data_IF_681594895799
#
_entry.id   IF_681594895799
#
_cell.length_a   1.000
_cell.length_b   1.000
_cell.length_c   1.000
_cell.angle_alpha   90.00
_cell.angle_beta   90.00
_cell.angle_gamma   90.00
#
_symmetry.space_group_name_H-M   'P 1'
#
loop_
_entity.id
_entity.type
_entity.pdbx_description
1 polymer ?
#
# COMPACT_ATOMS: atom_id res chain seq x y z
N UNK A 1 8.87 8.20 -1.66
CA UNK A 1 9.78 7.85 -0.79
C UNK A 1 9.12 6.16 -1.64
N UNK A 2 10.00 5.60 -2.09
CA UNK A 2 9.67 4.32 -2.52
C UNK A 2 9.88 3.18 -1.33
N UNK A 3 9.67 1.97 -1.76
CA UNK A 3 9.12 0.74 -0.94
C UNK A 3 10.67 0.59 -0.30
N UNK A 4 11.95 0.33 -0.62
CA UNK A 4 12.98 0.11 -0.39
C UNK A 4 13.29 0.96 0.80
N UNK A 5 13.01 2.78 0.83
CA UNK A 5 13.24 3.43 1.12
C UNK A 5 12.98 3.31 2.52
N UNK A 6 11.18 3.07 2.33
CA UNK A 6 10.26 3.00 3.49
C UNK A 6 10.62 1.93 4.57
N UNK A 7 10.96 0.40 3.89
CA UNK A 7 11.68 -0.86 4.75
C UNK A 7 12.99 -0.02 5.41
N UNK A 8 14.01 1.04 5.09
CA UNK A 8 14.97 1.00 5.76
C UNK A 8 15.18 2.14 6.87
N UNK A 9 14.19 2.96 6.86
CA UNK A 9 12.83 3.48 7.83
C UNK A 9 12.50 3.08 8.91
N UNK A 10 11.25 1.96 8.16
CA UNK A 10 10.96 1.05 9.42
C UNK A 10 11.79 0.67 10.45
N UNK A 11 13.06 -0.24 9.82
CA UNK A 11 13.79 -0.89 9.97
C UNK A 11 14.85 0.12 11.28
N UNK A 12 15.23 1.20 10.94
CA UNK A 12 15.64 2.17 12.24
C UNK A 12 14.87 2.58 12.95
N UNK A 13 13.65 2.38 13.17
CA UNK A 13 12.51 3.24 13.51
C UNK A 13 12.28 4.84 13.75
N UNK A 14 12.34 4.89 12.16
CA UNK A 14 12.87 6.54 11.90
C UNK A 14 11.43 6.68 11.12
N UNK A 15 10.96 8.04 11.32
CA UNK A 15 9.95 8.40 10.60
C UNK A 15 9.75 8.51 8.96
N UNK A 16 8.69 8.01 8.32
CA UNK A 16 7.86 7.46 8.67
C UNK A 16 7.84 5.75 9.47
N UNK A 17 7.88 5.10 10.63
CA UNK A 17 7.66 4.00 10.73
C UNK A 17 6.57 3.24 10.70
N UNK A 18 6.58 2.84 9.50
CA UNK A 18 5.81 1.72 8.39
C UNK A 18 6.22 1.21 7.89
N UNK A 19 6.04 -0.08 7.93
CA UNK A 19 6.40 -1.38 6.29
C UNK A 19 5.25 -1.07 5.79
N UNK A 20 5.78 -1.05 4.39
CA UNK A 20 4.63 -1.37 3.32
C UNK A 20 4.44 -2.18 3.73
N UNK A 21 2.43 -2.17 3.97
CA UNK A 21 1.71 -3.47 3.58
C UNK A 21 1.77 -3.71 2.30
N UNK A 22 2.73 -4.67 2.07
CA UNK A 22 2.55 -5.83 0.63
C UNK A 22 1.55 -6.43 0.65
N UNK A 23 0.17 -5.78 0.30
CA UNK A 23 -0.80 -6.81 -0.06
C UNK A 23 -1.13 -7.44 -0.99
N UNK A 24 -0.80 -8.41 -1.19
CA UNK A 24 -0.84 -9.18 -2.54
C UNK A 24 -2.03 -10.00 -2.69
N UNK A 25 -2.96 -9.30 -3.65
CA UNK A 25 -4.39 -9.63 -3.92
C UNK A 25 -4.06 -10.11 -5.31
N UNK A 26 -5.14 -11.07 -6.05
CA UNK A 26 -5.40 -11.57 -7.70
C UNK A 26 -5.97 -9.91 -7.93
N UNK A 27 -5.80 -10.06 -9.24
CA UNK A 27 -6.50 -8.96 -10.20
C UNK A 27 -7.48 -9.14 -10.06
N UNK A 28 -8.53 -10.31 -9.79
CA UNK A 28 -9.97 -10.43 -9.62
C UNK A 28 -10.58 -9.93 -8.26
N UNK A 29 -9.71 -10.18 -6.97
CA UNK A 29 -9.86 -8.83 -5.52
C UNK A 29 -9.94 -7.66 -5.94
N UNK A 30 -8.50 -6.87 -6.27
CA UNK A 30 -8.51 -5.92 -7.00
C UNK A 30 -9.83 -4.83 -7.40
N UNK A 31 -10.06 -5.81 -8.54
CA UNK A 31 -11.60 -5.40 -9.16
C UNK A 31 -12.97 -5.75 -9.04
N UNK A 32 -13.05 -6.56 -7.98
CA UNK A 32 -14.07 -6.36 -6.37
C UNK A 32 -13.81 -5.66 -6.02
N UNK A 33 -12.46 -4.90 -5.22
CA UNK A 33 -12.36 -3.56 -4.77
C UNK A 33 -12.86 -2.40 -5.23
N UNK A 34 -12.15 -2.29 -6.55
CA UNK A 34 -12.05 -1.45 -7.15
C UNK A 34 -14.19 -0.81 -7.46
N UNK A 35 -15.25 -2.03 -8.15
CA UNK A 35 -16.57 -1.92 -7.83
C UNK A 35 -17.36 -1.59 -6.53
N UNK A 36 -16.78 -1.79 -5.88
CA UNK A 36 -17.40 -1.68 -4.21
C UNK A 36 -17.02 -0.48 -3.46
N UNK A 37 -15.94 0.10 -3.74
CA UNK A 37 -15.62 1.79 -3.18
C UNK A 37 -15.20 2.56 -4.25
N UNK A 38 -15.21 2.49 -5.78
CA UNK A 38 -14.74 2.74 -7.02
C UNK A 38 -13.57 3.60 -6.81
N UNK A 39 -13.25 3.15 -6.44
CA UNK A 39 -11.11 3.53 -6.26
C UNK A 39 -10.29 2.60 -7.01
N UNK A 40 -9.81 3.07 -7.89
CA UNK A 40 -8.56 2.31 -8.71
C UNK A 40 -7.31 1.77 -7.60
N UNK A 41 -6.81 0.88 -7.83
CA UNK A 41 -5.81 0.29 -7.61
C UNK A 41 -4.88 1.34 -6.69
N UNK A 42 -4.31 2.46 -7.24
CA UNK A 42 -3.69 3.18 -7.01
C UNK A 42 -4.19 4.23 -5.74
N UNK A 43 -5.12 4.65 -6.06
CA UNK A 43 -6.11 5.19 -5.28
C UNK A 43 -5.97 4.52 -3.90
N UNK A 44 -6.46 3.44 -3.81
CA UNK A 44 -6.81 2.61 -2.84
C UNK A 44 -5.59 2.50 -1.52
N UNK A 45 -4.38 2.04 -2.41
CA UNK A 45 -3.14 1.73 -1.99
C UNK A 45 -2.71 3.37 -1.07
N UNK A 46 -2.73 4.79 -2.07
CA UNK A 46 -2.45 6.18 -1.72
C UNK A 46 -3.59 6.19 -0.43
N UNK A 47 -4.72 5.84 -0.33
CA UNK A 47 -5.61 6.38 0.61
C UNK A 47 -4.95 5.68 2.06
N UNK A 48 -4.00 4.37 2.06
CA UNK A 48 -4.21 3.78 3.11
C UNK A 48 -2.41 3.73 3.75
N UNK A 49 -1.29 4.31 2.50
CA UNK A 49 -0.31 4.70 2.43
C UNK A 49 0.15 5.59 3.96
#
# INVERSE_FOLDING_TARGET
MDSRERVHLARNHEEPDRVPVDFWASSGFYRKVEVLLGLSKEELLDLYD
#
